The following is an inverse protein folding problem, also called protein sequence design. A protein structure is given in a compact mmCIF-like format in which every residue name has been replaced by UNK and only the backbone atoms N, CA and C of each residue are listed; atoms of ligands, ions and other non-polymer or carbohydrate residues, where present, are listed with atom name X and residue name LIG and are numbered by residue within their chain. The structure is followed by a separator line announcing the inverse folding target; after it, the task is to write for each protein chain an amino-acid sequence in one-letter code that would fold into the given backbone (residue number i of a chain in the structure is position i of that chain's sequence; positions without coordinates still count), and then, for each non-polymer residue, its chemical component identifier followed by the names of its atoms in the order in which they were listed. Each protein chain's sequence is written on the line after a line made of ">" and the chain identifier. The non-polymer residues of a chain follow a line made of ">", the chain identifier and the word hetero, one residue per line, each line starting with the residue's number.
data_IF_785596357518
#
_entry.id   IF_785596357518
#
_cell.length_a   1.000
_cell.length_b   1.000
_cell.length_c   1.000
_cell.angle_alpha   90.00
_cell.angle_beta   90.00
_cell.angle_gamma   90.00
#
_symmetry.space_group_name_H-M   'P 1'
#
loop_
_entity.id
_entity.type
_entity.pdbx_description
1 polymer ?
#
# COMPACT_ATOMS: atom_id res chain seq x y z
N UNK A 1 18.29 18.90 10.86
CA UNK A 1 17.55 17.72 10.21
C UNK A 1 16.31 17.88 9.55
N UNK A 2 15.82 17.63 7.74
CA UNK A 2 14.79 17.64 7.36
C UNK A 2 13.42 17.41 8.42
N UNK A 3 12.28 18.16 8.64
CA UNK A 3 11.41 17.87 8.90
C UNK A 3 10.52 16.61 8.05
N UNK A 4 9.72 15.99 8.38
CA UNK A 4 9.37 14.59 7.63
C UNK A 4 8.13 15.38 6.83
N UNK A 5 7.93 16.44 6.87
CA UNK A 5 7.14 16.94 5.70
C UNK A 5 8.25 17.34 4.51
N UNK A 6 9.52 17.70 4.15
CA UNK A 6 10.59 18.01 3.72
C UNK A 6 10.81 16.94 3.10
N UNK A 7 10.92 15.83 3.98
CA UNK A 7 11.73 14.37 3.73
C UNK A 7 10.65 13.65 2.30
N UNK A 8 9.07 14.12 2.77
CA UNK A 8 8.17 13.31 1.87
C UNK A 8 8.01 14.34 0.40
N UNK A 9 8.52 15.70 0.62
CA UNK A 9 8.65 16.56 -0.59
C UNK A 9 9.63 16.17 -1.49
N UNK A 10 10.71 16.19 -1.09
CA UNK A 10 12.08 14.76 -1.66
C UNK A 10 11.32 14.01 -1.99
N UNK A 11 10.86 13.01 -1.37
CA UNK A 11 10.78 11.81 -1.75
C UNK A 11 9.91 11.32 -3.21
N UNK A 12 8.89 12.62 -3.44
CA UNK A 12 8.23 12.90 -4.18
C UNK A 12 8.95 13.46 -5.26
N UNK A 13 9.68 14.02 -5.22
CA UNK A 13 10.63 14.94 -6.70
C UNK A 13 11.96 13.70 -6.79
N UNK A 14 11.97 12.71 -5.80
CA UNK A 14 13.17 11.77 -6.31
C UNK A 14 12.18 10.79 -7.14
N UNK A 15 11.28 9.90 -6.69
CA UNK A 15 10.58 9.16 -7.20
C UNK A 15 9.86 9.32 -8.49
N UNK A 16 9.39 11.02 -8.75
CA UNK A 16 9.33 11.34 -9.87
C UNK A 16 10.35 11.32 -11.01
N UNK A 17 11.41 11.89 -10.26
CA UNK A 17 12.67 11.75 -11.78
C UNK A 17 13.64 10.19 -11.80
N UNK A 18 13.42 9.88 -10.98
CA UNK A 18 14.20 8.19 -10.90
C UNK A 18 13.05 7.06 -12.09
N UNK A 19 11.84 7.50 -12.15
CA UNK A 19 10.91 6.38 -12.86
C UNK A 19 10.33 6.78 -14.18
N UNK A 20 10.47 8.48 -14.18
CA UNK A 20 9.99 9.27 -15.16
C UNK A 20 8.53 9.40 -15.04
N UNK A 21 7.75 9.43 -13.96
CA UNK A 21 6.54 9.61 -13.22
C UNK A 21 6.19 10.66 -13.53
N UNK A 22 5.31 10.83 -14.46
CA UNK A 22 4.48 12.17 -14.03
C UNK A 22 2.85 11.95 -13.31
N UNK A 23 2.78 13.06 -12.21
CA UNK A 23 1.53 13.19 -11.47
C UNK A 23 0.42 13.81 -12.41
N UNK A 24 -0.90 12.98 -12.94
CA UNK A 24 -1.92 13.65 -13.47
C UNK A 24 -3.06 14.14 -12.53
N UNK A 25 -3.31 13.53 -11.32
CA UNK A 25 -4.08 14.13 -10.32
C UNK A 25 -3.25 13.59 -8.68
N UNK A 26 -3.50 14.80 -8.27
CA UNK A 26 -3.22 14.41 -6.15
C UNK A 26 -4.53 14.17 -5.95
N UNK A 27 -4.97 13.08 -5.18
CA UNK A 27 -5.94 12.61 -4.80
C UNK A 27 -6.32 13.00 -3.69
N UNK A 28 -7.79 13.37 -3.30
CA UNK A 28 -8.21 13.48 -1.89
C UNK A 28 -8.64 12.24 -0.92
N UNK A 29 -9.00 11.10 -1.75
CA UNK A 29 -8.79 9.71 -1.67
C UNK A 29 -7.83 8.97 -1.46
N UNK A 30 -8.00 8.05 -0.28
CA UNK A 30 -7.06 7.06 0.23
C UNK A 30 -6.47 5.79 -0.77
N UNK A 31 -6.20 6.07 -2.15
CA UNK A 31 -6.58 5.20 -3.68
C UNK A 31 -5.79 6.25 -4.63
N UNK A 32 -5.11 5.28 -5.35
CA UNK A 32 -4.55 5.73 -6.60
C UNK A 32 -4.64 4.77 -7.77
N UNK A 33 -4.03 4.89 -8.73
CA UNK A 33 -4.12 4.18 -10.04
C UNK A 33 -2.60 4.44 -10.62
N UNK A 34 -2.24 3.46 -11.32
CA UNK A 34 -0.89 3.33 -11.98
C UNK A 34 -0.84 3.42 -13.92
N UNK A 35 -0.99 3.81 -14.84
CA UNK A 35 -1.15 3.43 -16.35
C UNK A 35 -0.05 3.89 -17.37
N UNK A 36 0.24 3.26 -18.25
CA UNK A 36 1.17 3.98 -19.42
C UNK A 36 0.07 4.58 -20.94
N UNK A 37 0.79 5.33 -21.37
CA UNK A 37 0.33 5.92 -22.59
C UNK A 37 1.50 5.69 -23.68
N UNK A 38 0.93 4.97 -24.53
CA UNK A 38 1.76 4.20 -25.79
C UNK A 38 2.08 5.08 -26.94
N UNK A 39 2.70 6.02 -27.22
CA UNK A 39 2.26 6.37 -28.85
C UNK A 39 3.05 5.81 -30.17
N UNK A 40 2.61 6.36 -31.04
CA UNK A 40 2.82 5.76 -32.27
C UNK A 40 4.61 5.76 -32.23
N UNK A 41 5.08 7.00 -31.77
CA UNK A 41 6.69 6.58 -32.24
C UNK A 41 7.32 5.98 -31.15
N UNK A 42 6.77 5.14 -30.57
CA UNK A 42 7.37 4.13 -29.61
C UNK A 42 7.74 5.08 -28.59
N UNK A 43 7.44 6.30 -27.98
CA UNK A 43 7.18 7.22 -26.76
C UNK A 43 6.44 6.15 -25.84
N UNK A 44 7.01 6.13 -24.64
CA UNK A 44 5.69 5.97 -23.36
C UNK A 44 5.97 6.66 -22.12
N UNK A 45 4.59 6.91 -22.13
CA UNK A 45 4.41 7.45 -20.74
C UNK A 45 4.23 7.26 -19.38
N UNK A 46 4.94 7.37 -18.64
CA UNK A 46 4.18 6.73 -16.91
C UNK A 46 3.46 7.79 -16.37
N UNK A 47 2.49 7.47 -16.27
CA UNK A 47 1.18 8.11 -15.13
C UNK A 47 0.69 8.01 -13.90
N UNK A 48 0.89 8.42 -12.99
CA UNK A 48 0.00 8.00 -11.80
C UNK A 48 -1.02 9.10 -11.50
N UNK A 49 -2.09 8.54 -10.50
CA UNK A 49 -2.87 9.07 -9.78
C UNK A 49 -2.95 8.57 -8.32
N UNK A 50 -2.54 9.63 -7.24
CA UNK A 50 -2.36 9.01 -5.87
C UNK A 50 -2.66 10.18 -5.07
N UNK A 51 -2.71 10.38 -3.50
CA UNK A 51 -2.93 11.27 -2.40
C UNK A 51 -1.30 11.66 -2.49
N UNK A 52 -1.52 12.74 -2.26
CA UNK A 52 0.10 13.72 -1.81
C UNK A 52 0.60 12.61 -0.80
N UNK A 53 1.76 12.58 -0.54
CA UNK A 53 2.79 12.62 0.39
C UNK A 53 2.33 13.30 1.65
N UNK A 54 1.79 13.10 2.61
CA UNK A 54 1.51 13.89 4.25
C UNK A 54 2.02 12.98 5.44
N UNK A 55 1.75 12.05 5.39
CA UNK A 55 2.02 11.01 6.53
C UNK A 55 2.03 9.61 6.03
N UNK A 56 2.23 8.43 6.98
CA UNK A 56 2.68 7.27 6.30
C UNK A 56 1.74 6.59 5.59
N UNK A 57 0.52 6.59 5.41
CA UNK A 57 -0.52 5.83 4.90
C UNK A 57 -0.91 6.55 3.23
N UNK A 58 -0.75 7.83 3.46
CA UNK A 58 0.21 8.78 2.11
C UNK A 58 0.96 8.26 1.37
N UNK A 59 1.63 8.42 2.24
CA UNK A 59 3.06 8.08 1.15
C UNK A 59 3.19 6.31 0.96
N UNK A 60 2.78 5.54 1.56
CA UNK A 60 2.98 3.92 1.34
C UNK A 60 1.71 3.87 0.09
N UNK A 61 0.67 4.51 -0.22
CA UNK A 61 -0.13 4.42 -1.29
C UNK A 61 0.64 5.09 -2.69
N UNK A 62 1.32 6.59 -2.25
CA UNK A 62 2.06 7.14 -3.52
C UNK A 62 3.22 6.34 -3.88
N UNK A 63 3.73 5.48 -2.84
CA UNK A 63 4.70 4.38 -3.17
C UNK A 63 4.38 3.11 -4.04
N UNK A 64 2.81 2.92 -3.51
CA UNK A 64 2.58 1.62 -4.36
C UNK A 64 2.09 2.22 -5.69
N UNK A 65 1.69 3.31 -6.30
CA UNK A 65 1.53 3.15 -7.79
C UNK A 65 2.92 3.30 -8.47
N UNK A 66 3.77 4.11 -7.24
CA UNK A 66 4.97 4.12 -8.33
C UNK A 66 5.92 2.66 -8.54
N UNK A 67 5.33 1.77 -7.54
CA UNK A 67 5.35 0.52 -7.62
C UNK A 67 5.43 -0.19 -8.34
N UNK A 68 3.70 0.01 -9.00
CA UNK A 68 3.29 -0.67 -10.18
C UNK A 68 4.29 -0.28 -11.50
N UNK A 69 4.75 0.77 -11.61
CA UNK A 69 5.73 1.03 -12.52
C UNK A 69 7.38 0.77 -12.36
N UNK A 70 7.75 0.73 -11.03
CA UNK A 70 9.09 0.25 -10.85
C UNK A 70 9.31 -1.57 -11.00
N UNK A 71 8.42 -2.35 -10.91
CA UNK A 71 8.20 -3.74 -11.07
C UNK A 71 7.78 -4.38 -12.59
N UNK A 72 8.18 -2.71 -13.25
CA UNK A 72 6.76 -3.12 -14.69
C UNK A 72 5.42 -3.32 -14.60
N UNK A 73 4.77 -2.34 -14.99
CA UNK A 73 3.30 -2.71 -15.36
C UNK A 73 2.61 -3.63 -16.31
N UNK A 74 2.04 -4.48 -16.07
CA UNK A 74 1.84 -5.87 -16.36
C UNK A 74 2.81 -6.99 -16.70
N UNK A 75 3.77 -6.88 -15.42
CA UNK A 75 5.01 -7.37 -15.72
C UNK A 75 4.22 -9.12 -14.84
N UNK A 76 3.57 -9.19 -13.86
CA UNK A 76 2.89 -10.28 -13.34
C UNK A 76 1.49 -10.79 -14.45
N UNK A 77 1.32 -11.43 -14.67
CA UNK A 77 -0.07 -12.08 -15.33
C UNK A 77 -1.21 -11.66 -14.53
N UNK A 78 -0.92 -12.10 -13.17
CA UNK A 78 -2.21 -12.63 -12.24
C UNK A 78 -2.62 -10.98 -11.83
N UNK A 79 -3.40 -9.91 -11.49
CA UNK A 79 -2.93 -9.08 -11.17
C UNK A 79 -2.91 -9.31 -9.67
N UNK A 80 -3.59 -9.77 -8.76
CA UNK A 80 -3.41 -9.65 -7.49
C UNK A 80 -1.97 -10.38 -7.05
N UNK A 81 -1.39 -11.03 -8.02
CA UNK A 81 0.13 -11.00 -7.65
C UNK A 81 0.79 -9.47 -7.87
N UNK A 82 0.09 -8.89 -8.89
CA UNK A 82 0.65 -7.59 -9.30
C UNK A 82 1.00 -6.42 -8.31
N UNK A 83 -0.72 -6.36 -7.56
CA UNK A 83 -0.51 -5.68 -6.68
C UNK A 83 0.20 -6.27 -4.90
N UNK A 84 0.59 -7.39 -5.30
CA UNK A 84 1.53 -8.03 -3.54
C UNK A 84 2.71 -7.27 -4.04
N UNK A 85 3.31 -7.10 -5.22
CA UNK A 85 4.66 -7.19 -5.57
C UNK A 85 5.01 -5.16 -5.32
N UNK A 86 3.80 -5.03 -5.78
CA UNK A 86 3.93 -3.37 -5.75
C UNK A 86 3.87 -2.88 -4.54
N UNK A 87 2.52 -3.71 -3.55
CA UNK A 87 2.47 -3.14 -2.17
C UNK A 87 3.86 -3.36 -1.37
N UNK A 88 4.86 -4.48 -1.68
CA UNK A 88 5.83 -4.53 -1.02
C UNK A 88 6.84 -3.78 -1.38
N UNK A 89 6.93 -3.94 -2.60
CA UNK A 89 8.11 -2.64 -3.38
C UNK A 89 7.74 -1.05 -2.25
N UNK A 90 6.69 -0.87 -2.63
CA UNK A 90 6.54 0.33 -1.52
C UNK A 90 6.76 -0.09 -0.16
N UNK A 91 6.45 -0.68 0.85
CA UNK A 91 6.92 -0.77 2.05
C UNK A 91 8.35 -0.96 1.91
N UNK A 92 9.09 -1.69 1.02
CA UNK A 92 10.39 -2.01 1.43
C UNK A 92 11.32 -0.74 1.13
N UNK A 93 10.66 0.48 0.39
CA UNK A 93 11.33 1.48 -0.09
C UNK A 93 10.75 2.84 0.65
N UNK A 94 9.70 2.17 1.61
CA UNK A 94 9.50 3.23 2.75
C UNK A 94 10.76 2.94 3.93
N UNK A 95 11.02 1.29 4.06
CA UNK A 95 11.98 1.30 5.12
C UNK A 95 13.29 1.53 4.57
N UNK A 96 13.71 1.15 3.30
CA UNK A 96 14.85 1.59 2.80
C UNK A 96 15.63 2.92 3.04
N UNK A 97 14.21 3.67 2.48
CA UNK A 97 14.35 5.18 2.92
C UNK A 97 14.38 5.87 4.50
N UNK A 98 14.43 5.01 5.56
CA UNK A 98 14.03 5.16 6.86
C UNK A 98 12.46 6.35 6.96
N UNK A 99 11.59 5.67 6.24
CA UNK A 99 10.03 6.45 6.82
C UNK A 99 9.41 5.46 7.49
N UNK A 100 8.70 6.05 7.98
CA UNK A 100 7.60 5.04 9.64
C UNK A 100 6.71 4.10 8.75
N UNK A 101 7.09 3.17 8.73
CA UNK A 101 5.96 2.18 8.20
C UNK A 101 5.05 1.21 9.42
N UNK A 102 4.12 2.24 9.77
CA UNK A 102 3.09 2.05 11.07
C UNK A 102 2.36 0.85 10.91
N UNK A 103 2.00 -0.04 12.03
CA UNK A 103 0.86 -0.81 11.90
C UNK A 103 -0.58 -0.89 11.07
N UNK A 104 -0.61 0.89 10.96
CA UNK A 104 -1.64 0.40 10.31
C UNK A 104 -1.66 1.01 8.53
N UNK A 105 -0.37 1.11 8.09
CA UNK A 105 -0.11 0.81 6.64
C UNK A 105 0.30 -0.45 7.02
N UNK A 106 0.91 -1.48 7.57
CA UNK A 106 0.75 -2.77 6.68
C UNK A 106 -0.79 -3.27 6.93
N UNK A 107 -1.48 -3.27 7.76
CA UNK A 107 -3.06 -3.47 7.85
C UNK A 107 -3.33 -2.67 6.81
N UNK A 108 -3.62 -1.81 6.08
CA UNK A 108 -3.92 -1.15 4.85
C UNK A 108 -3.50 -2.16 3.71
N UNK A 109 -2.47 -2.52 3.52
CA UNK A 109 -1.02 -3.45 3.05
C UNK A 109 -2.26 -4.67 2.88
N UNK A 110 -2.58 -5.24 3.55
CA UNK A 110 -3.16 -6.43 4.00
C UNK A 110 -4.46 -6.65 3.43
N UNK A 111 -5.28 -5.66 3.66
CA UNK A 111 -6.60 -5.17 3.65
C UNK A 111 -6.63 -5.16 2.29
N UNK A 112 -5.70 -4.12 1.41
CA UNK A 112 -5.80 -4.01 0.21
C UNK A 112 -5.74 -5.60 -1.08
N UNK A 113 -4.86 -6.39 -0.64
CA UNK A 113 -4.45 -7.70 -0.89
C UNK A 113 -5.61 -8.88 -1.01
N UNK A 114 -5.92 -8.71 0.45
CA UNK A 114 -6.98 -9.55 0.85
C UNK A 114 -8.41 -9.31 -0.26
N UNK A 115 -8.58 -8.15 -0.43
CA UNK A 115 -9.50 -7.60 -1.31
C UNK A 115 -9.44 -8.14 -2.65
N UNK A 116 -7.84 -7.98 -3.33
CA UNK A 116 -7.30 -8.19 -4.42
C UNK A 116 -7.24 -10.08 -4.79
N UNK A 117 -7.18 -10.52 -3.68
CA UNK A 117 -7.63 -12.40 -3.69
C UNK A 117 -8.84 -12.40 -3.60
N UNK A 118 -9.49 -11.84 -3.26
CA UNK A 118 -11.21 -12.21 -3.46
C UNK A 118 -11.81 -11.85 -4.45
N UNK A 119 -11.15 -10.59 -5.07
CA UNK A 119 -11.69 -10.03 -6.03
C UNK A 119 -11.17 -11.10 -7.52
N UNK A 120 -9.71 -11.48 -7.43
CA UNK A 120 -9.15 -12.39 -8.77
C UNK A 120 -10.57 -14.10 -8.39
N UNK A 121 -10.75 -14.36 -7.41
CA UNK A 121 -11.04 -15.55 -6.91
C UNK A 121 -12.49 -15.52 -7.48
N UNK A 122 -13.51 -14.44 -7.22
CA UNK A 122 -14.61 -14.16 -7.94
C UNK A 122 -14.46 -14.04 -9.76
N UNK A 123 -13.15 -13.65 -10.27
CA UNK A 123 -12.98 -13.83 -11.45
C UNK A 123 -12.60 -15.24 -12.13
N UNK A 124 -12.48 -15.97 -11.11
CA UNK A 124 -12.14 -17.40 -11.81
C UNK A 124 -10.68 -17.75 -11.67
N UNK A 125 -10.22 -17.24 -10.23
CA UNK A 125 -8.58 -17.82 -10.33
C UNK A 125 -8.55 -18.97 -10.18
N UNK A 126 -8.47 -20.10 -10.81
CA UNK A 126 -7.95 -21.44 -10.11
C UNK A 126 -7.00 -21.48 -9.35
N UNK A 127 -5.93 -21.01 -9.25
CA UNK A 127 -4.73 -21.39 -8.73
C UNK A 127 -4.33 -20.06 -7.90
N UNK A 128 -3.96 -19.80 -6.33
CA UNK A 128 -3.62 -19.02 -5.71
C UNK A 128 -2.12 -18.81 -5.61
N UNK A 129 -1.25 -17.64 -6.27
CA UNK A 129 0.42 -17.50 -6.14
C UNK A 129 0.48 -18.07 -4.44
N UNK A 130 1.36 -18.54 -4.27
CA UNK A 130 1.82 -19.24 -2.76
C UNK A 130 1.92 -17.77 -1.79
N UNK A 131 2.80 -16.85 -2.36
CA UNK A 131 2.77 -15.56 -1.50
C UNK A 131 1.56 -14.77 -1.33
N UNK A 132 0.87 -14.90 -1.63
CA UNK A 132 -0.72 -14.51 -1.40
C UNK A 132 -1.25 -15.26 -0.22
N UNK A 133 -1.04 -16.58 -0.05
CA UNK A 133 -1.68 -17.40 0.85
C UNK A 133 -2.16 -16.64 1.84
N UNK A 134 -1.61 -15.91 2.76
CA UNK A 134 -1.55 -15.16 4.21
C UNK A 134 -2.74 -14.26 3.99
N UNK A 135 -3.22 -13.94 2.92
CA UNK A 135 -4.05 -12.66 2.57
C UNK A 135 -5.41 -13.71 2.27
N UNK A 136 -5.56 -14.87 2.40
CA UNK A 136 -7.08 -15.55 2.11
C UNK A 136 -7.96 -15.14 2.81
N UNK A 137 -7.46 -14.92 4.49
CA UNK A 137 -8.25 -14.42 5.32
C UNK A 137 -8.25 -12.62 5.98
N UNK A 138 -9.34 -12.21 6.22
CA UNK A 138 -9.27 -10.97 6.23
C UNK A 138 -8.40 -11.18 7.98
N UNK A 139 -7.78 -9.49 7.76
CA UNK A 139 -7.42 -9.23 9.49
C UNK A 139 -7.81 -9.85 10.65
N UNK A 140 -7.46 -10.41 11.21
CA UNK A 140 -7.93 -10.54 12.43
C UNK A 140 -8.79 -8.99 12.82
N UNK A 141 -9.92 -8.42 13.47
CA UNK A 141 -9.75 -7.43 14.48
C UNK A 141 -9.03 -7.82 15.92
N UNK A 142 -8.16 -6.45 15.57
CA UNK A 142 -7.77 -6.24 17.17
C UNK A 142 -8.56 -6.53 18.36
N UNK A 143 -7.89 -7.52 18.84
CA UNK A 143 -8.74 -8.48 20.25
C UNK A 143 -8.65 -7.21 20.67
N UNK A 144 -9.51 -6.00 21.50
CA UNK A 144 -9.47 -5.36 22.32
C UNK A 144 -9.44 -6.18 23.63
N UNK A 145 -8.73 -6.24 24.43
CA UNK A 145 -8.70 -7.29 25.92
C UNK A 145 -9.73 -7.01 26.48
N UNK A 146 -10.74 -7.70 26.08
CA UNK A 146 -12.11 -7.20 27.08
C UNK A 146 -12.42 -7.74 28.38
N UNK A 147 -10.71 -8.67 28.63
CA UNK A 147 -10.15 -8.60 30.15
C UNK A 147 -9.32 -7.77 30.71
N UNK A 148 -8.84 -6.72 30.14
CA UNK A 148 -8.46 -5.56 31.14
C UNK A 148 -9.79 -4.62 32.13
N UNK A 149 -10.37 -5.23 32.57
CA UNK A 149 -11.09 -4.31 33.35
C UNK A 149 -10.53 -4.90 34.82
N UNK A 150 -9.66 -3.87 35.27
CA UNK A 150 -8.98 -4.45 37.02
C UNK A 150 -9.79 -4.80 37.41
N UNK A 151 -10.21 -5.65 38.18
CA UNK A 151 -10.93 -6.41 39.03
C UNK A 151 -10.29 -6.45 40.95
N UNK A 152 -11.02 -6.30 41.21
CA UNK A 152 -10.63 -6.52 42.82
C UNK A 152 -10.48 -8.06 42.95
N UNK A 153 -9.13 -8.28 43.91
CA UNK A 153 -9.22 -9.50 44.49
C UNK A 153 -10.37 -10.70 44.68
N UNK A 154 -11.24 -10.07 44.91
CA UNK A 154 -12.80 -10.93 44.78
C UNK A 154 -13.44 -10.94 43.51
N UNK A 155 -12.69 -10.50 42.53
CA UNK A 155 -13.50 -10.56 41.15
C UNK A 155 -14.41 -9.77 41.17
N UNK A 156 -14.89 -8.42 41.37
CA UNK A 156 -15.86 -7.12 41.16
C UNK A 156 -15.26 -6.10 40.14
N UNK A 157 -15.81 -6.08 39.13
CA UNK A 157 -15.25 -4.94 37.98
C UNK A 157 -15.43 -3.39 38.95
N UNK A 158 -13.99 -3.08 38.93
CA UNK A 158 -13.93 -1.22 39.31
C UNK A 158 -15.04 -0.66 38.36
N UNK A 159 -15.48 0.09 38.58
CA UNK A 159 -16.28 0.90 37.94
C UNK A 159 -15.47 2.42 37.91
N UNK A 160 -15.04 3.05 37.28
CA UNK A 160 -15.02 4.27 37.60
C UNK A 160 -16.18 5.28 36.80
#
# INVERSE_FOLDING_TARGET
>A
KPTMRERYDALVVDMKREYGIRVRKWRSSSSGVAWEVHYRDGRITRLIESPYPRGPMSCAIFLHEIGHHAIGLGTYRVRCLEEYHAWKWSLDTMRERDFNVTASVENRMHDALHYAVQKAMRRGLKRLPVELTPYLQPRLPRVIDINIIPKHPDGTPIRT
#
